data_IF_386437915181
#
_entry.id   IF_386437915181
#
_cell.length_a   1.000
_cell.length_b   1.000
_cell.length_c   1.000
_cell.angle_alpha   90.00
_cell.angle_beta   90.00
_cell.angle_gamma   90.00
#
_symmetry.space_group_name_H-M   'P 1'
#
loop_
_entity.id
_entity.type
_entity.pdbx_description
1 polymer ?
#
# COMPACT_ATOMS: atom_id res chain seq x y z
N UNK A 1 -6.66 -9.28 -19.60
CA UNK A 1 -5.97 -10.56 -19.15
C UNK A 1 -6.02 -9.71 -17.24
N UNK A 2 -7.27 -9.82 -16.72
CA UNK A 2 -6.94 -9.52 -15.09
C UNK A 2 -6.55 -10.60 -14.68
N UNK A 3 -5.41 -10.53 -14.25
CA UNK A 3 -4.08 -11.02 -13.21
C UNK A 3 -5.14 -11.15 -11.96
N UNK A 4 -4.76 -12.76 -11.89
CA UNK A 4 -5.52 -13.11 -10.15
C UNK A 4 -4.47 -12.72 -9.07
N UNK A 5 -5.18 -12.11 -8.50
CA UNK A 5 -4.30 -11.14 -6.84
C UNK A 5 -5.07 -12.38 -5.96
N UNK A 6 -3.76 -12.93 -5.94
CA UNK A 6 -3.73 -14.48 -5.09
C UNK A 6 -3.65 -13.49 -3.78
N UNK A 7 -4.21 -13.56 -3.18
CA UNK A 7 -5.36 -13.86 -1.66
C UNK A 7 -4.42 -14.81 -0.90
N UNK A 8 -3.56 -14.49 0.36
CA UNK A 8 -2.47 -15.52 1.07
C UNK A 8 -3.57 -15.80 1.80
N UNK A 9 -3.31 -16.59 2.64
CA UNK A 9 -3.86 -17.30 3.77
C UNK A 9 -3.57 -16.93 4.79
N UNK A 10 -4.79 -16.49 6.00
CA UNK A 10 -4.11 -15.58 6.97
C UNK A 10 -3.91 -16.56 8.40
N UNK A 11 -3.07 -17.62 8.28
CA UNK A 11 -2.46 -18.54 8.95
C UNK A 11 -0.96 -18.50 8.37
N UNK A 12 -0.76 -18.26 7.79
CA UNK A 12 0.67 -17.73 7.63
C UNK A 12 1.44 -16.28 7.81
N UNK A 13 0.65 -15.64 9.12
CA UNK A 13 1.21 -14.80 9.88
C UNK A 13 0.90 -14.52 11.15
N UNK A 14 0.27 -16.22 11.93
CA UNK A 14 0.43 -16.21 13.84
C UNK A 14 -1.39 -15.67 14.04
N UNK A 15 -2.13 -15.02 13.48
CA UNK A 15 -3.32 -14.24 13.98
C UNK A 15 -4.36 -15.32 13.79
N UNK A 16 -5.26 -14.38 14.90
CA UNK A 16 -6.42 -15.30 15.81
C UNK A 16 -7.60 -15.57 14.64
N UNK A 17 -8.20 -16.75 14.54
CA UNK A 17 -9.37 -16.96 13.28
C UNK A 17 -10.74 -16.03 13.83
N UNK A 18 -10.48 -15.58 14.90
CA UNK A 18 -11.63 -14.32 15.62
C UNK A 18 -11.35 -13.26 14.66
N UNK A 19 -9.81 -13.18 14.46
CA UNK A 19 -9.58 -11.31 14.30
C UNK A 19 -10.08 -11.20 12.81
N UNK A 20 -11.17 -10.46 12.40
CA UNK A 20 -11.54 -9.57 11.39
C UNK A 20 -10.46 -8.46 10.62
N UNK A 21 -9.38 -9.11 10.20
CA UNK A 21 -8.27 -8.02 9.78
C UNK A 21 -8.45 -8.62 8.00
N UNK A 22 -8.81 -7.40 7.47
CA UNK A 22 -8.45 -7.73 5.66
C UNK A 22 -6.86 -6.91 5.62
N UNK A 23 -6.10 -7.62 4.86
CA UNK A 23 -4.73 -7.38 4.25
C UNK A 23 -4.82 -6.99 2.95
N UNK A 24 -4.88 -5.65 2.67
CA UNK A 24 -4.50 -5.12 1.50
C UNK A 24 -3.00 -5.24 1.40
N UNK A 25 -2.20 -6.05 0.77
CA UNK A 25 -1.29 -6.18 0.10
C UNK A 25 -1.29 -5.08 -1.46
N UNK A 26 -1.30 -4.09 -1.52
CA UNK A 26 -1.20 -2.92 -2.64
C UNK A 26 0.44 -3.39 -2.84
N UNK A 27 0.70 -3.31 -3.99
CA UNK A 27 1.93 -3.34 -5.02
C UNK A 27 1.77 -2.60 -5.62
N UNK A 28 2.03 -1.43 -5.66
CA UNK A 28 2.18 -0.85 -6.69
C UNK A 28 2.93 0.98 -6.49
N UNK A 29 3.94 -0.16 -6.01
CA UNK A 29 5.51 1.24 -6.09
C UNK A 29 6.88 0.25 -6.37
N UNK A 30 7.63 0.74 -7.32
CA UNK A 30 8.74 0.59 -7.70
C UNK A 30 9.61 1.25 -6.87
N UNK A 31 10.01 0.62 -5.92
CA UNK A 31 11.19 1.09 -4.75
C UNK A 31 12.83 1.15 -5.42
N UNK A 32 13.30 0.35 -6.60
CA UNK A 32 13.99 0.62 -7.43
C UNK A 32 14.16 1.89 -7.68
N UNK A 33 13.60 2.69 -8.52
CA UNK A 33 13.08 3.76 -9.19
C UNK A 33 13.38 4.91 -8.61
N UNK A 34 12.29 4.44 -7.01
CA UNK A 34 12.49 5.35 -5.90
C UNK A 34 13.90 5.91 -5.30
N UNK A 35 14.49 4.78 -5.27
CA UNK A 35 15.92 4.35 -4.23
C UNK A 35 17.09 5.00 -5.51
N UNK A 36 16.78 4.78 -6.36
CA UNK A 36 17.69 5.81 -7.61
C UNK A 36 17.93 6.90 -7.36
N UNK A 37 16.41 7.56 -7.51
CA UNK A 37 16.48 9.23 -7.65
C UNK A 37 16.51 10.09 -5.66
N UNK A 38 16.49 9.26 -5.35
CA UNK A 38 17.39 9.12 -3.46
C UNK A 38 18.77 9.86 -3.55
N UNK A 39 19.38 8.43 -4.46
CA UNK A 39 20.80 8.32 -4.61
C UNK A 39 21.36 9.23 -5.42
N UNK A 40 20.73 9.99 -6.01
CA UNK A 40 21.03 10.61 -6.88
C UNK A 40 20.56 12.61 -6.72
N UNK A 41 20.48 12.33 -5.37
CA UNK A 41 20.31 13.51 -4.21
C UNK A 41 18.89 14.15 -4.57
N UNK A 42 17.83 13.65 -4.73
CA UNK A 42 16.32 14.18 -4.34
C UNK A 42 15.90 14.08 -3.22
N UNK A 43 15.30 15.00 -2.48
CA UNK A 43 15.15 14.84 -1.68
C UNK A 43 13.98 14.09 -0.97
N UNK A 44 13.85 13.84 0.36
CA UNK A 44 12.92 13.05 0.54
C UNK A 44 11.83 13.60 1.29
N UNK A 45 10.78 14.16 0.16
CA UNK A 45 9.70 14.78 1.00
C UNK A 45 8.37 14.69 0.23
N UNK A 46 7.21 15.42 0.87
CA UNK A 46 5.48 14.88 0.53
C UNK A 46 5.30 14.69 -0.84
N UNK A 47 6.59 15.59 -1.75
CA UNK A 47 6.38 16.10 -2.97
C UNK A 47 7.42 14.70 -3.51
N UNK A 48 8.02 13.84 -3.52
CA UNK A 48 8.67 12.77 -3.21
C UNK A 48 8.03 11.76 -3.43
N UNK A 49 6.95 11.56 -2.62
CA UNK A 49 6.06 10.69 -1.90
C UNK A 49 4.97 10.69 -2.98
N UNK A 50 4.33 12.21 -3.12
CA UNK A 50 3.60 12.05 -4.68
C UNK A 50 4.17 11.81 -5.91
N UNK A 51 5.07 11.90 -5.85
CA UNK A 51 6.17 11.78 -7.45
C UNK A 51 6.39 9.77 -7.72
N UNK A 52 6.85 9.86 -6.51
CA UNK A 52 7.10 7.83 -6.74
C UNK A 52 6.88 6.78 -6.53
N UNK A 53 5.46 7.40 -5.39
CA UNK A 53 4.39 6.45 -4.46
C UNK A 53 3.20 6.48 -5.12
N UNK A 54 2.83 7.57 -6.12
CA UNK A 54 1.10 8.27 -6.18
C UNK A 54 0.31 7.09 -6.23
N UNK A 55 0.71 5.98 -6.78
CA UNK A 55 -1.19 5.23 -6.82
C UNK A 55 -0.72 4.61 -4.87
N UNK A 56 0.25 4.35 -4.42
CA UNK A 56 0.05 3.64 -2.69
C UNK A 56 -0.59 4.97 -2.06
N UNK A 57 -0.14 6.30 -2.28
CA UNK A 57 -0.90 7.22 -1.59
C UNK A 57 -2.39 7.30 -1.95
N UNK A 58 -2.67 7.47 -3.17
CA UNK A 58 -3.72 7.24 -3.79
C UNK A 58 -4.41 6.20 -2.86
N UNK A 59 -4.35 5.03 -2.94
CA UNK A 59 -4.77 3.69 -2.53
C UNK A 59 -5.30 4.15 -0.87
N UNK A 60 -4.22 3.90 -0.03
CA UNK A 60 -4.31 4.86 0.99
C UNK A 60 -4.91 5.34 1.78
N UNK A 61 -5.38 6.48 0.70
CA UNK A 61 -6.28 7.97 0.93
C UNK A 61 -7.55 7.61 0.84
N UNK A 62 -7.65 6.47 -0.23
CA UNK A 62 -9.30 5.73 -0.49
C UNK A 62 -9.49 4.86 0.48
N UNK A 63 -8.91 3.81 1.12
CA UNK A 63 -9.04 3.05 2.36
C UNK A 63 -9.69 3.84 3.88
N UNK A 64 -8.65 4.95 4.18
CA UNK A 64 -9.05 5.94 4.96
C UNK A 64 -10.36 6.42 4.58
N UNK A 65 -10.58 7.04 3.35
CA UNK A 65 -12.09 7.33 3.25
C UNK A 65 -12.85 6.31 3.51
N UNK A 66 -12.84 4.79 2.97
CA UNK A 66 -13.87 3.80 3.44
C UNK A 66 -14.10 3.54 4.53
N UNK A 67 -12.86 3.35 5.30
CA UNK A 67 -12.51 3.23 6.98
C UNK A 67 -13.96 4.33 7.74
N UNK A 68 -13.73 5.55 7.18
CA UNK A 68 -13.98 6.59 8.14
C UNK A 68 -15.98 6.67 7.67
N UNK A 69 -16.52 6.61 6.21
CA UNK A 69 -18.10 6.27 5.99
C UNK A 69 -18.43 4.86 6.28
N UNK A 70 -17.49 4.11 6.99
CA UNK A 70 -18.02 2.63 7.47
C UNK A 70 -18.02 2.35 9.03
N UNK A 71 -17.22 3.04 9.91
CA UNK A 71 -16.86 3.03 11.10
C UNK A 71 -18.05 3.66 12.08
N UNK A 72 -19.24 3.08 11.46
CA UNK A 72 -20.35 4.18 12.68
C UNK A 72 -20.37 3.40 14.26
#
# INVERSE_FOLDING_TARGET
MCSKSKLMASSCFLMSETDLSTRFCFVCLDGAAALAALDAGESLDDAFVERHCAQLSAGVRRLCAWVLANSA
#
